data_IF_886237939673
#
_entry.id   IF_886237939673
#
_cell.length_a   1.000
_cell.length_b   1.000
_cell.length_c   1.000
_cell.angle_alpha   90.00
_cell.angle_beta   90.00
_cell.angle_gamma   90.00
#
_symmetry.space_group_name_H-M   'P 1'
#
loop_
_entity.id
_entity.type
_entity.pdbx_description
1 polymer ?
#
# COMPACT_ATOMS: atom_id res chain seq x y z
N UNK A 1 -15.97 9.96 -7.76
CA UNK A 1 -16.00 8.93 -7.39
C UNK A 1 -15.18 8.05 -8.21
N UNK A 2 -13.75 8.01 -7.03
CA UNK A 2 -12.60 7.53 -7.70
C UNK A 2 -12.45 6.12 -8.59
N UNK A 3 -11.95 5.65 -9.06
CA UNK A 3 -11.89 4.41 -10.40
C UNK A 3 -11.12 3.30 -9.13
N UNK A 4 -10.66 2.58 -9.39
CA UNK A 4 -10.06 1.45 -8.67
C UNK A 4 -8.67 1.49 -9.58
N UNK A 5 -8.44 1.76 -10.94
CA UNK A 5 -7.22 1.75 -11.50
C UNK A 5 -6.36 3.09 -10.64
N UNK A 6 -7.53 4.38 -10.40
CA UNK A 6 -7.13 5.65 -9.92
C UNK A 6 -6.62 5.46 -8.43
N UNK A 7 -7.31 4.83 -8.03
CA UNK A 7 -6.98 4.46 -6.07
C UNK A 7 -5.31 3.70 -6.13
N UNK A 8 -5.53 2.19 -7.26
CA UNK A 8 -4.42 1.67 -7.49
C UNK A 8 -3.12 2.94 -7.59
N UNK A 9 -3.31 3.42 -8.66
CA UNK A 9 -2.17 4.66 -8.98
C UNK A 9 -1.68 5.72 -8.01
N UNK A 10 -2.99 5.52 -7.50
CA UNK A 10 -2.62 6.97 -6.17
C UNK A 10 -1.89 6.28 -4.93
N UNK A 11 -2.68 4.96 -4.73
CA UNK A 11 -1.62 4.00 -3.62
C UNK A 11 -0.34 3.37 -3.76
N UNK A 12 -0.15 3.51 -4.92
CA UNK A 12 1.01 2.69 -5.71
C UNK A 12 2.47 3.93 -5.22
N UNK A 13 2.27 5.44 -5.84
CA UNK A 13 2.56 6.35 -5.89
C UNK A 13 2.64 6.66 -4.35
N UNK A 14 2.03 6.85 -3.37
CA UNK A 14 1.96 7.04 -1.50
C UNK A 14 3.15 6.21 -1.47
N UNK A 15 2.99 4.97 -1.51
CA UNK A 15 3.90 4.18 -1.14
C UNK A 15 5.26 3.95 -1.58
N UNK A 16 5.54 4.78 -2.89
CA UNK A 16 6.90 4.39 -3.66
C UNK A 16 7.35 5.71 -2.88
N UNK A 17 6.72 6.91 -2.66
CA UNK A 17 7.09 8.40 -1.93
C UNK A 17 7.38 7.78 -0.37
N UNK A 18 7.00 7.08 0.62
CA UNK A 18 7.34 6.91 1.76
C UNK A 18 7.95 6.05 1.88
N UNK A 19 8.10 4.81 0.90
CA UNK A 19 9.41 4.10 1.06
C UNK A 19 10.53 3.60 0.00
N UNK A 20 10.42 4.62 -0.55
CA UNK A 20 11.67 5.11 -1.76
C UNK A 20 12.68 4.63 -1.84
N UNK A 21 13.42 4.89 -0.07
CA UNK A 21 14.55 4.43 -0.03
C UNK A 21 14.74 3.38 0.36
N UNK A 22 13.83 2.17 0.50
CA UNK A 22 13.69 1.20 1.56
C UNK A 22 13.63 -0.17 0.35
N UNK A 23 14.53 -0.92 0.60
CA UNK A 23 14.29 -1.83 -0.73
C UNK A 23 12.74 -2.69 -0.23
N UNK A 24 11.89 -2.60 -1.10
CA UNK A 24 10.72 -3.29 -0.40
C UNK A 24 9.97 -3.88 -2.32
N UNK A 25 8.85 -4.86 -2.03
CA UNK A 25 8.03 -5.12 -3.01
C UNK A 25 6.75 -5.19 -2.87
N UNK A 26 6.21 -4.40 -3.23
CA UNK A 26 4.62 -4.63 -2.88
C UNK A 26 3.92 -4.27 -3.76
N UNK A 27 3.18 -5.21 -4.17
CA UNK A 27 1.70 -5.20 -5.16
C UNK A 27 0.69 -4.45 -4.22
N UNK A 28 -0.24 -3.92 -5.04
CA UNK A 28 -1.76 -3.10 -4.74
C UNK A 28 -2.74 -4.04 -5.61
N UNK A 29 -3.40 -4.23 -5.41
CA UNK A 29 -4.77 -4.78 -5.77
C UNK A 29 -5.82 -3.51 -5.24
N UNK A 30 -6.96 -3.26 -6.31
CA UNK A 30 -8.19 -2.11 -5.46
C UNK A 30 -9.34 -3.19 -6.13
N UNK A 31 -10.15 -3.52 -4.85
CA UNK A 31 -11.56 -3.78 -5.81
C UNK A 31 -12.85 -3.37 -4.81
N UNK A 32 -13.47 -2.32 -5.71
CA UNK A 32 -14.48 -1.41 -4.91
C UNK A 32 -14.17 -0.59 -3.93
N UNK A 33 -12.72 0.08 -3.89
CA UNK A 33 -12.28 0.63 -2.85
C UNK A 33 -11.31 -0.07 -2.46
N UNK A 34 -11.26 -0.99 -2.16
CA UNK A 34 -10.90 -1.85 -1.07
C UNK A 34 -9.67 -2.18 -1.41
N UNK A 35 -8.42 -2.42 -0.74
CA UNK A 35 -7.13 -2.37 -1.47
C UNK A 35 -6.48 -3.19 -0.49
N UNK A 36 -5.87 -4.60 -1.49
CA UNK A 36 -5.19 -5.80 -1.09
C UNK A 36 -3.41 -5.27 -1.36
N UNK A 37 -3.09 -5.32 -0.07
CA UNK A 37 -1.03 -4.95 0.17
C UNK A 37 -0.81 -6.39 0.40
N UNK A 38 0.35 -6.53 -0.93
CA UNK A 38 0.44 -7.79 -0.67
C UNK A 38 2.27 -7.84 -1.16
N UNK A 39 3.08 -8.34 0.09
CA UNK A 39 4.79 -8.45 -0.90
C UNK A 39 5.74 -8.86 0.79
N UNK A 40 6.72 -7.70 0.56
CA UNK A 40 7.64 -7.86 1.56
C UNK A 40 8.57 -6.61 2.26
N UNK A 41 9.08 -6.50 3.04
CA UNK A 41 9.98 -5.04 3.58
C UNK A 41 10.45 -5.47 4.39
N UNK A 42 11.50 -4.38 4.84
CA UNK A 42 12.54 -5.06 5.36
C UNK A 42 12.79 -4.52 6.79
N UNK A 43 11.34 -3.34 7.03
CA UNK A 43 10.89 -3.27 8.65
C UNK A 43 9.82 -3.33 8.98
N UNK A 44 9.13 -3.67 10.41
CA UNK A 44 8.05 -3.29 10.93
C UNK A 44 7.53 -1.78 10.91
N UNK A 45 8.40 -1.27 10.78
CA UNK A 45 8.05 0.46 10.85
C UNK A 45 7.61 0.68 8.88
N UNK A 46 8.33 0.15 8.06
CA UNK A 46 7.89 -0.01 6.99
C UNK A 46 6.80 -0.41 6.54
N UNK A 47 6.24 -1.64 6.71
CA UNK A 47 4.95 -2.51 6.95
C UNK A 47 3.85 -1.16 7.58
N UNK A 48 3.91 -0.74 8.92
CA UNK A 48 3.04 0.37 9.48
C UNK A 48 2.90 1.23 8.82
N UNK A 49 3.87 1.79 7.82
CA UNK A 49 3.96 3.15 7.21
C UNK A 49 3.11 2.62 5.88
N UNK A 50 3.25 1.59 5.19
CA UNK A 50 2.60 1.09 4.36
C UNK A 50 1.31 1.42 4.73
N UNK A 51 0.85 0.56 5.43
CA UNK A 51 -0.73 0.64 6.05
C UNK A 51 -1.17 1.76 6.34
N UNK A 52 -0.48 2.70 6.29
CA UNK A 52 -0.64 3.99 7.32
C UNK A 52 -1.33 4.85 5.81
N UNK A 53 -0.14 5.08 5.26
CA UNK A 53 -0.18 5.37 4.19
C UNK A 53 -1.76 5.39 2.97
N UNK A 54 -1.78 3.81 2.96
CA UNK A 54 -2.69 3.44 2.05
C UNK A 54 -3.75 3.97 2.15
N UNK A 55 -4.32 3.79 4.11
CA UNK A 55 -5.64 3.76 4.32
C UNK A 55 -5.78 5.81 4.32
N UNK A 56 -4.61 6.65 3.87
CA UNK A 56 -5.22 7.92 3.89
C UNK A 56 -5.53 8.25 2.30
N UNK A 57 -5.23 7.46 1.17
CA UNK A 57 -5.76 7.76 -0.23
C UNK A 57 -7.12 7.73 0.15
N UNK A 58 -7.30 8.68 -0.86
CA UNK A 58 -9.16 9.16 -1.27
C UNK A 58 -9.25 7.95 -1.90
N UNK A 59 -10.58 7.58 -1.43
CA UNK A 59 -11.70 6.55 -2.79
C UNK A 59 -11.34 5.24 -1.56
N UNK A 60 -10.24 4.69 -0.75
CA UNK A 60 -10.13 3.86 -0.05
C UNK A 60 -11.18 3.66 1.10
N UNK A 61 -11.75 2.06 0.71
CA UNK A 61 -12.71 1.91 1.88
C UNK A 61 -12.55 0.90 2.69
N UNK A 62 -11.34 0.55 2.81
CA UNK A 62 -11.07 -1.03 3.33
C UNK A 62 -9.43 -1.74 3.47
N UNK A 63 -8.73 -1.80 3.72
CA UNK A 63 -7.31 -2.49 3.48
C UNK A 63 -6.89 -3.82 4.43
N UNK A 64 -6.46 -4.91 3.37
CA UNK A 64 -6.21 -5.90 3.59
C UNK A 64 -4.76 -5.97 3.41
N UNK A 65 -3.53 -6.42 4.09
CA UNK A 65 -2.29 -6.20 4.58
C UNK A 65 -1.65 -7.24 4.49
N UNK A 66 -1.07 -7.92 3.75
CA UNK A 66 -0.42 -9.64 3.49
C UNK A 66 0.84 -9.14 3.53
N UNK A 67 1.59 -8.56 4.00
CA UNK A 67 3.05 -8.13 4.18
C UNK A 67 4.21 -8.52 4.50
N UNK A 68 5.42 -9.82 4.46
CA UNK A 68 6.12 -9.69 5.69
C UNK A 68 7.08 -9.48 5.78
N UNK A 69 7.61 -8.99 6.94
CA UNK A 69 9.34 -8.43 6.97
C UNK A 69 10.16 -9.57 7.04
N UNK A 70 11.34 -9.29 6.25
CA UNK A 70 12.36 -9.82 6.13
C UNK A 70 13.31 -9.03 6.71
N UNK A 71 14.16 -10.18 7.73
CA UNK A 71 14.99 -9.73 8.84
C UNK A 71 16.26 -10.38 8.18
#
# INVERSE_FOLDING_TARGET
>A
MKSDLLIQKDVTAALDLQLGLTPAVIGVEVHHGFVHLAGRVQTQADRSNAERVAMRVEGVTGLNVDIDVIL
#
